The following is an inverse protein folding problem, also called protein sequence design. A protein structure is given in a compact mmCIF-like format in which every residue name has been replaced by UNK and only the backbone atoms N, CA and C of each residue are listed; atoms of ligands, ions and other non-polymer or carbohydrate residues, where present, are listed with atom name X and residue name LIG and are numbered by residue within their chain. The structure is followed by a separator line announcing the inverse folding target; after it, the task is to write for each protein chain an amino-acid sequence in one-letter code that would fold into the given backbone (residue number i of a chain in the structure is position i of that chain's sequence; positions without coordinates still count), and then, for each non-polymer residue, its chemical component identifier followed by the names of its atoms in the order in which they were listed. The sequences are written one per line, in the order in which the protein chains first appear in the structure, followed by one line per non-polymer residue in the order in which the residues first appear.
data_IF_878514490573
#
_entry.id   IF_878514490573
#
_cell.length_a   1.000
_cell.length_b   1.000
_cell.length_c   1.000
_cell.angle_alpha   90.00
_cell.angle_beta   90.00
_cell.angle_gamma   90.00
#
_symmetry.space_group_name_H-M   'P 1'
#
loop_
_entity.id
_entity.type
_entity.pdbx_description
1 polymer ?
#
# COMPACT_ATOMS: atom_id res chain seq x y z
N UNK A 1 2.83 18.95 -18.06
CA UNK A 1 1.84 17.51 -17.89
C UNK A 1 1.10 16.81 -17.93
N UNK A 2 -0.22 18.02 -18.20
CA UNK A 2 -1.52 18.16 -18.68
C UNK A 2 -1.55 17.74 -20.17
N UNK A 3 -0.86 18.44 -20.95
CA UNK A 3 0.01 18.31 -22.39
C UNK A 3 0.03 16.99 -22.28
N UNK A 4 0.84 16.00 -21.85
CA UNK A 4 1.12 14.44 -22.36
C UNK A 4 -0.52 13.77 -21.44
N UNK A 5 -0.91 14.00 -20.88
CA UNK A 5 -2.21 13.17 -19.90
C UNK A 5 -3.05 13.55 -21.36
N UNK A 6 -3.27 14.73 -21.88
CA UNK A 6 -4.18 14.76 -23.01
C UNK A 6 -4.28 14.40 -23.83
N UNK A 7 -2.92 13.94 -24.77
CA UNK A 7 -2.29 13.35 -25.86
C UNK A 7 -2.51 12.05 -25.34
N UNK A 8 -2.01 11.16 -24.48
CA UNK A 8 -2.45 9.96 -24.04
C UNK A 8 -3.54 9.83 -24.17
N UNK A 9 -4.73 10.17 -23.62
CA UNK A 9 -6.28 9.92 -23.42
C UNK A 9 -6.62 10.11 -24.78
N UNK A 10 -6.64 11.19 -25.85
CA UNK A 10 -6.95 11.44 -27.07
C UNK A 10 -6.31 10.30 -28.19
N UNK A 11 -5.38 9.85 -27.83
CA UNK A 11 -4.81 9.01 -28.30
C UNK A 11 -5.81 7.29 -27.92
N UNK A 12 -6.09 7.38 -26.76
CA UNK A 12 -6.94 6.08 -26.23
C UNK A 12 -8.10 6.73 -26.90
N UNK A 13 -8.52 7.13 -26.58
CA UNK A 13 -9.82 7.12 -27.43
C UNK A 13 -10.06 7.42 -29.06
N UNK A 14 -9.11 7.60 -29.58
CA UNK A 14 -9.22 7.84 -30.80
C UNK A 14 -9.08 6.55 -31.65
N UNK A 15 -8.00 5.61 -31.32
CA UNK A 15 -7.60 4.13 -31.53
C UNK A 15 -8.50 3.18 -31.19
N UNK A 16 -9.08 3.15 -30.20
CA UNK A 16 -9.82 1.92 -29.36
C UNK A 16 -11.26 2.56 -29.15
N UNK A 17 -12.06 3.61 -29.23
CA UNK A 17 -13.05 3.75 -29.06
C UNK A 17 -13.76 3.74 -30.32
N UNK A 18 -14.95 3.16 -30.35
CA UNK A 18 -15.98 2.91 -31.83
C UNK A 18 -17.60 3.15 -31.44
N UNK A 19 -18.54 3.46 -32.00
CA UNK A 19 -19.61 3.45 -32.32
C UNK A 19 -20.71 1.79 -31.57
N UNK A 20 -21.46 2.53 -30.64
CA UNK A 20 -22.29 1.38 -30.37
C UNK A 20 -21.58 0.28 -29.75
N UNK A 21 -20.37 0.98 -28.74
CA UNK A 21 -19.65 -0.07 -27.35
C UNK A 21 -20.62 1.11 -25.90
N UNK A 22 -20.35 0.01 -25.28
CA UNK A 22 -19.90 -0.01 -23.79
C UNK A 22 -18.55 0.48 -23.34
N UNK A 23 -18.61 1.54 -22.62
CA UNK A 23 -17.07 2.35 -22.27
C UNK A 23 -17.26 2.03 -20.86
N UNK A 24 -15.97 1.32 -20.35
CA UNK A 24 -15.65 1.59 -18.40
C UNK A 24 -15.01 3.09 -18.29
N UNK A 25 -15.19 4.00 -17.81
CA UNK A 25 -14.69 5.10 -17.30
C UNK A 25 -14.42 5.33 -15.95
N UNK A 26 -12.70 5.56 -16.31
CA UNK A 26 -11.92 5.69 -15.19
C UNK A 26 -12.10 6.66 -14.03
N UNK A 27 -11.02 6.84 -13.01
CA UNK A 27 -11.08 7.93 -12.66
C UNK A 27 -9.59 8.88 -12.60
N UNK A 28 -10.03 9.84 -12.16
CA UNK A 28 -8.17 10.76 -11.45
C UNK A 28 -8.64 11.84 -13.43
N UNK A 29 -7.33 12.76 -12.84
CA UNK A 29 -7.28 13.98 -14.03
C UNK A 29 -6.82 13.76 -15.46
N UNK A 30 -6.26 12.26 -15.91
CA UNK A 30 -5.83 11.75 -16.87
C UNK A 30 -7.35 11.40 -16.93
N UNK A 31 -7.79 10.65 -16.67
CA UNK A 31 -9.80 10.49 -17.16
C UNK A 31 -10.20 11.49 -17.88
N UNK A 32 -9.99 12.66 -17.44
CA UNK A 32 -10.88 13.87 -17.51
C UNK A 32 -10.71 13.89 -19.15
N UNK A 33 -9.57 13.99 -19.66
CA UNK A 33 -9.12 14.02 -21.01
C UNK A 33 -9.96 12.88 -21.94
N UNK A 34 -10.19 11.74 -21.16
CA UNK A 34 -11.09 11.35 -22.02
C UNK A 34 -12.31 11.45 -22.10
N UNK A 35 -13.09 11.78 -21.19
CA UNK A 35 -14.29 12.08 -21.00
C UNK A 35 -14.59 13.54 -22.25
N UNK A 36 -13.72 14.62 -22.13
CA UNK A 36 -13.49 15.65 -22.89
C UNK A 36 -13.42 15.29 -24.29
N UNK A 37 -12.47 14.11 -25.19
CA UNK A 37 -11.95 13.94 -26.18
C UNK A 37 -14.04 12.74 -26.58
N UNK A 38 -14.57 11.94 -25.65
CA UNK A 38 -15.59 11.23 -25.98
C UNK A 38 -16.63 12.20 -26.35
N UNK A 39 -16.70 13.20 -25.58
CA UNK A 39 -17.65 14.40 -25.56
C UNK A 39 -17.94 14.98 -26.90
N UNK A 40 -16.76 15.39 -27.59
CA UNK A 40 -16.17 16.49 -28.37
C UNK A 40 -16.53 15.14 -29.97
N UNK A 41 -16.41 13.87 -29.88
CA UNK A 41 -16.58 13.16 -30.84
C UNK A 41 -18.36 12.74 -30.84
N UNK A 42 -18.78 12.87 -29.56
CA UNK A 42 -20.00 12.56 -29.86
C UNK A 42 -20.83 13.94 -30.53
N UNK A 43 -20.20 15.37 -30.00
CA UNK A 43 -20.89 16.55 -30.50
C UNK A 43 -20.73 16.74 -31.91
N UNK A 44 -19.42 15.90 -32.91
CA UNK A 44 -19.04 15.98 -33.71
C UNK A 44 -20.16 14.63 -34.82
N UNK A 45 -20.72 13.90 -34.39
CA UNK A 45 -21.51 13.21 -34.75
C UNK A 45 -20.51 12.11 -35.68
N UNK A 46 -19.37 11.87 -34.99
CA UNK A 46 -18.08 11.12 -35.44
C UNK A 46 -18.16 9.68 -34.90
N UNK A 47 -18.70 10.27 -33.17
CA UNK A 47 -18.81 8.64 -32.27
C UNK A 47 -20.63 8.44 -32.17
N UNK A 48 -21.02 7.72 -32.57
CA UNK A 48 -22.63 7.00 -32.18
C UNK A 48 -22.62 6.27 -30.74
N UNK A 49 -24.09 6.39 -30.38
CA UNK A 49 -24.70 4.78 -29.62
C UNK A 49 -24.11 4.52 -28.98
N UNK A 50 -22.89 5.25 -28.20
CA UNK A 50 -21.98 5.04 -27.09
C UNK A 50 -22.97 4.87 -25.24
N UNK A 51 -22.55 3.70 -24.45
CA UNK A 51 -22.73 4.35 -23.31
C UNK A 51 -21.52 4.05 -22.10
N UNK A 52 -21.75 4.74 -21.21
CA UNK A 52 -20.66 4.58 -20.34
C UNK A 52 -20.91 4.11 -18.72
N UNK A 53 -19.74 3.54 -18.44
CA UNK A 53 -20.22 3.16 -16.77
C UNK A 53 -19.21 3.56 -16.22
N UNK A 54 -19.32 4.37 -15.56
CA UNK A 54 -18.18 5.30 -14.43
C UNK A 54 -18.15 4.74 -13.16
N UNK A 55 -16.25 4.71 -12.62
CA UNK A 55 -15.52 4.09 -12.15
C UNK A 55 -15.81 5.02 -10.57
N UNK A 56 -16.43 5.84 -10.88
CA UNK A 56 -16.68 7.15 -9.11
C UNK A 56 -17.49 7.80 -9.70
N UNK A 57 -18.41 8.53 -8.58
CA UNK A 57 -19.14 9.34 -8.66
C UNK A 57 -18.29 10.51 -8.97
N UNK A 58 -17.31 11.02 -9.04
CA UNK A 58 -16.42 12.05 -9.30
C UNK A 58 -16.70 12.27 -10.98
N UNK A 59 -15.99 10.78 -11.73
CA UNK A 59 -16.55 10.37 -13.05
C UNK A 59 -18.12 10.57 -13.93
N UNK A 60 -18.56 9.91 -12.97
CA UNK A 60 -20.41 9.85 -12.77
C UNK A 60 -20.57 11.78 -13.37
N UNK A 61 -20.51 12.36 -12.32
CA UNK A 61 -20.59 13.91 -12.18
C UNK A 61 -20.46 14.37 -13.47
N UNK A 62 -18.74 14.74 -13.55
CA UNK A 62 -18.12 15.27 -14.84
C UNK A 62 -18.61 14.68 -16.30
N UNK A 63 -18.86 13.24 -16.23
CA UNK A 63 -19.65 12.85 -17.62
C UNK A 63 -21.15 13.17 -18.00
N UNK A 64 -21.92 13.38 -16.73
CA UNK A 64 -23.25 13.69 -16.93
C UNK A 64 -22.86 15.12 -17.29
N UNK A 65 -22.53 16.19 -17.23
CA UNK A 65 -22.02 17.58 -17.11
C UNK A 65 -22.14 17.95 -18.70
N UNK A 66 -20.82 16.53 -19.32
CA UNK A 66 -20.96 16.48 -20.57
C UNK A 66 -21.79 16.00 -21.51
N UNK A 67 -23.06 16.25 -20.71
CA UNK A 67 -23.83 14.76 -21.50
C UNK A 67 -23.35 13.56 -22.61
N UNK A 68 -22.08 12.87 -21.44
CA UNK A 68 -22.04 11.43 -22.02
C UNK A 68 -22.97 10.42 -21.71
N UNK A 69 -24.05 9.57 -22.43
CA UNK A 69 -24.78 8.60 -22.36
C UNK A 69 -24.26 7.27 -21.25
N UNK A 70 -24.81 7.35 -19.76
CA UNK A 70 -24.33 6.75 -18.56
C UNK A 70 -25.34 5.92 -18.56
N UNK A 71 -24.54 4.32 -18.16
CA UNK A 71 -25.43 2.77 -17.49
C UNK A 71 -24.75 2.87 -16.81
N UNK A 72 -25.17 1.63 -15.55
CA UNK A 72 -24.61 0.55 -14.87
C UNK A 72 -24.39 -0.57 -15.18
N UNK A 73 -23.18 -1.29 -14.44
CA UNK A 73 -22.68 -2.42 -14.69
C UNK A 73 -24.10 -3.61 -14.67
N UNK A 74 -25.00 -3.09 -13.82
CA UNK A 74 -26.07 -4.04 -14.03
C UNK A 74 -26.74 -4.08 -15.51
N UNK A 75 -27.10 -3.04 -15.39
CA UNK A 75 -27.60 -3.01 -17.08
C UNK A 75 -26.53 -3.82 -18.32
N UNK A 76 -25.25 -2.94 -17.82
CA UNK A 76 -24.42 -4.13 -19.43
C UNK A 76 -23.31 -4.54 -18.40
N UNK A 77 -23.30 -5.97 -18.38
CA UNK A 77 -22.84 -6.86 -18.12
C UNK A 77 -21.26 -6.92 -18.29
N UNK A 78 -21.75 -6.94 -20.31
CA UNK A 78 -20.30 -6.93 -20.74
C UNK A 78 -20.20 -5.55 -21.18
N UNK A 79 -18.78 -5.42 -21.07
CA UNK A 79 -18.06 -4.16 -21.40
C UNK A 79 -17.07 -4.42 -22.52
N UNK A 80 -17.20 -3.66 -23.42
CA UNK A 80 -16.06 -3.16 -24.46
C UNK A 80 -14.97 -3.48 -24.31
N UNK A 81 -14.77 -2.10 -23.79
CA UNK A 81 -13.49 -1.22 -22.97
C UNK A 81 -13.39 -0.76 -22.37
N UNK A 82 -12.26 -0.88 -20.78
CA UNK A 82 -12.36 0.36 -19.95
C UNK A 82 -11.44 1.42 -20.34
N UNK A 83 -10.93 2.00 -20.32
CA UNK A 83 -10.43 3.05 -20.21
C UNK A 83 -9.84 3.96 -19.00
N UNK A 84 -8.74 3.62 -18.11
CA UNK A 84 -8.45 4.16 -17.21
C UNK A 84 -7.25 5.10 -16.61
N UNK A 85 -6.78 5.50 -15.96
CA UNK A 85 -5.36 5.77 -15.61
C UNK A 85 -4.75 4.69 -14.55
N UNK A 86 -3.35 4.87 -14.23
CA UNK A 86 -3.09 4.08 -13.31
C UNK A 86 -1.91 5.33 -12.67
N UNK A 87 -2.24 4.64 -11.71
CA UNK A 87 -1.40 5.65 -10.09
C UNK A 87 0.19 5.10 -10.79
N UNK A 88 0.63 4.05 -10.89
CA UNK A 88 2.18 3.12 -11.07
C UNK A 88 1.49 2.01 -11.94
N UNK A 89 2.47 1.89 -12.26
CA UNK A 89 2.81 0.36 -13.18
C UNK A 89 4.36 -0.31 -13.32
N UNK A 90 4.58 -1.16 -13.36
CA UNK A 90 6.04 -2.03 -13.69
C UNK A 90 6.36 -2.66 -15.39
N UNK A 91 6.98 -3.36 -15.03
CA UNK A 91 7.57 -3.97 -16.73
C UNK A 91 6.87 -5.22 -16.53
N UNK A 92 5.71 -5.98 -15.94
CA UNK A 92 5.07 -6.72 -16.17
C UNK A 92 3.53 -6.46 -16.63
N UNK A 93 3.29 -4.80 -16.64
CA UNK A 93 1.99 -4.39 -16.72
C UNK A 93 1.04 -4.19 -15.37
N UNK A 94 2.00 -4.70 -14.19
CA UNK A 94 0.67 -4.93 -12.71
C UNK A 94 0.94 -3.14 -12.24
N UNK A 95 -0.72 -2.85 -11.88
CA UNK A 95 -1.00 -1.89 -11.98
C UNK A 95 -1.08 -1.72 -10.73
N UNK A 96 -0.90 -0.31 -9.94
CA UNK A 96 -1.18 0.51 -8.21
C UNK A 96 -1.88 1.46 -9.07
N UNK A 97 -3.61 1.69 -8.73
CA UNK A 97 -4.76 2.41 -8.43
C UNK A 97 -5.39 2.52 -7.38
N UNK A 98 -5.88 3.97 -7.25
CA UNK A 98 -6.59 3.86 -6.04
C UNK A 98 -6.42 5.55 -5.32
N UNK A 99 -5.72 5.90 -5.81
CA UNK A 99 -5.92 7.39 -5.72
C UNK A 99 -6.96 8.44 -5.58
N UNK A 100 -7.53 8.08 -6.31
CA UNK A 100 -9.26 8.73 -6.50
C UNK A 100 -10.25 8.12 -5.46
N UNK A 101 -9.62 6.86 -4.72
CA UNK A 101 -10.55 6.34 -3.80
C UNK A 101 -11.71 5.90 -4.67
N UNK A 102 -11.11 4.91 -5.56
CA UNK A 102 -12.40 4.40 -6.59
C UNK A 102 -12.39 3.29 -7.11
N UNK A 103 -11.04 2.76 -6.63
CA UNK A 103 -10.55 1.25 -6.75
C UNK A 103 -11.31 -0.03 -6.99
N UNK A 104 -12.35 0.05 -5.85
CA UNK A 104 -13.55 -0.97 -6.15
C UNK A 104 -14.18 -1.04 -7.12
N UNK A 105 -15.34 -0.11 -7.34
CA UNK A 105 -15.47 0.09 -8.59
C UNK A 105 -14.93 0.04 -10.33
N UNK A 106 -13.59 0.99 -9.89
CA UNK A 106 -12.48 0.80 -11.28
C UNK A 106 -11.94 -0.79 -11.41
N UNK A 107 -11.98 -1.53 -10.44
CA UNK A 107 -11.44 -3.09 -10.94
C UNK A 107 -12.69 -4.22 -10.76
N UNK A 108 -14.13 -3.85 -10.55
CA UNK A 108 -15.22 -4.27 -10.93
C UNK A 108 -15.37 -3.94 -12.88
N UNK A 109 -15.28 -2.92 -12.86
CA UNK A 109 -15.75 -2.19 -13.81
C UNK A 109 -14.04 -2.58 -15.19
N UNK A 110 -13.14 -2.89 -14.91
CA UNK A 110 -11.92 -3.46 -15.45
C UNK A 110 -11.79 -4.95 -15.74
N UNK A 111 -12.65 -5.57 -14.32
CA UNK A 111 -12.40 -6.79 -14.77
C UNK A 111 -13.90 -7.38 -15.63
N UNK A 112 -14.69 -7.03 -15.77
CA UNK A 112 -15.74 -7.33 -17.06
C UNK A 112 -15.27 -6.51 -18.30
N UNK A 113 -14.23 -6.11 -18.97
CA UNK A 113 -13.85 -5.34 -20.18
C UNK A 113 -12.07 -6.22 -20.31
N UNK A 114 -12.24 -5.78 -21.48
CA UNK A 114 -10.51 -5.45 -22.47
C UNK A 114 -9.98 -3.96 -21.52
N UNK A 115 -9.13 -4.55 -20.66
CA UNK A 115 -8.79 -2.81 -19.46
C UNK A 115 -7.18 -2.46 -20.60
N UNK A 116 -7.93 -0.90 -21.32
CA UNK A 116 -7.01 0.12 -21.46
C UNK A 116 -6.03 0.75 -20.23
N UNK A 117 -5.26 1.25 -20.54
CA UNK A 117 -4.51 1.92 -19.07
C UNK A 117 -3.57 3.02 -19.41
N UNK A 118 -3.98 4.10 -19.43
CA UNK A 118 -3.12 5.11 -19.57
C UNK A 118 -2.13 5.79 -18.56
N UNK A 119 -0.96 5.61 -18.79
CA UNK A 119 0.14 5.90 -17.87
C UNK A 119 1.11 7.02 -18.33
N UNK A 120 1.07 8.01 -17.06
CA UNK A 120 2.10 9.05 -16.83
C UNK A 120 3.43 8.60 -15.86
N UNK A 121 4.64 8.97 -16.82
CA UNK A 121 6.07 8.61 -16.55
C UNK A 121 6.14 9.30 -15.41
N UNK A 122 5.56 9.88 -14.57
CA UNK A 122 5.51 10.16 -13.07
C UNK A 122 5.95 9.51 -11.90
N UNK A 123 5.65 7.88 -12.08
CA UNK A 123 5.04 7.24 -11.11
C UNK A 123 5.80 6.14 -11.58
N UNK A 124 7.41 5.75 -11.10
CA UNK A 124 8.12 4.47 -10.93
C UNK A 124 8.30 3.30 -9.94
N UNK A 125 6.84 2.35 -9.74
CA UNK A 125 6.58 1.59 -8.91
C UNK A 125 7.48 0.67 -9.30
N UNK A 126 8.73 0.57 -9.81
CA UNK A 126 10.26 -0.05 -9.66
C UNK A 126 11.02 0.57 -8.49
N UNK A 127 10.53 1.81 -8.90
CA UNK A 127 11.75 2.45 -7.63
C UNK A 127 11.47 2.31 -6.47
N UNK A 128 9.72 1.89 -5.83
CA UNK A 128 9.64 2.03 -5.06
C UNK A 128 9.56 0.60 -4.57
N UNK A 129 8.89 -0.43 -4.97
CA UNK A 129 9.46 -1.64 -5.00
C UNK A 129 10.53 -2.33 -4.81
N UNK A 130 11.59 -1.39 -5.37
CA UNK A 130 12.93 -2.11 -4.90
C UNK A 130 13.41 -1.27 -4.04
N UNK A 131 13.02 0.02 -3.60
CA UNK A 131 13.45 0.44 -2.07
C UNK A 131 12.81 0.06 -1.20
N UNK A 132 11.98 -0.72 -0.84
CA UNK A 132 11.02 -1.40 0.27
C UNK A 132 12.02 -2.66 0.31
N UNK A 133 12.77 -3.48 -0.92
CA UNK A 133 13.09 -4.42 -0.56
C UNK A 133 14.77 -4.13 -0.38
N UNK A 134 15.24 -3.30 -0.55
CA UNK A 134 16.61 -2.65 0.36
C UNK A 134 16.12 -3.19 1.82
N UNK A 135 14.83 -1.60 2.15
CA UNK A 135 14.24 -1.48 3.35
C UNK A 135 14.72 -3.04 4.37
N UNK A 136 14.03 -3.82 3.81
CA UNK A 136 13.00 -5.09 3.79
C UNK A 136 14.89 -5.88 4.54
N UNK A 137 15.92 -5.99 3.24
CA UNK A 137 17.07 -6.40 3.50
C UNK A 137 18.20 -5.96 4.73
N UNK A 138 17.70 -4.30 4.69
CA UNK A 138 18.56 -4.39 6.08
C UNK A 138 18.16 -4.24 7.09
N UNK A 139 16.61 -4.60 7.09
CA UNK A 139 15.41 -4.60 8.55
C UNK A 139 16.08 -5.95 8.93
N UNK A 140 16.11 -6.99 8.50
CA UNK A 140 16.70 -8.46 8.61
C UNK A 140 18.11 -8.46 8.71
N UNK A 141 18.96 -7.77 8.16
CA UNK A 141 20.17 -7.63 8.62
C UNK A 141 21.20 -7.09 9.78
N UNK A 142 20.25 -6.38 9.84
CA UNK A 142 20.68 -5.29 11.22
C UNK A 142 19.63 -6.06 12.38
N UNK A 143 18.16 -6.22 12.71
CA UNK A 143 17.34 -7.07 13.30
C UNK A 143 18.46 -8.52 13.93
N UNK A 144 18.96 -9.44 12.62
CA UNK A 144 19.69 -10.12 13.15
C UNK A 144 21.35 -10.47 13.74
N UNK A 145 21.89 -9.03 13.09
CA UNK A 145 23.25 -8.21 14.21
C UNK A 145 22.60 -8.49 15.38
N UNK A 146 21.51 -7.30 15.95
CA UNK A 146 21.71 -6.85 17.01
C UNK A 146 21.05 -8.40 18.38
N UNK A 147 20.00 -9.31 17.53
CA UNK A 147 20.13 -10.38 18.10
C UNK A 147 21.21 -11.32 18.65
N UNK A 148 22.58 -11.52 18.02
CA UNK A 148 23.68 -12.11 18.24
C UNK A 148 24.27 -11.14 19.30
N UNK A 149 24.53 -9.87 19.18
CA UNK A 149 25.12 -9.00 20.19
C UNK A 149 24.01 -9.01 21.66
N UNK A 150 22.75 -8.99 21.38
CA UNK A 150 22.08 -9.33 22.74
C UNK A 150 22.34 -10.57 23.22
N UNK A 151 22.14 -11.39 22.66
CA UNK A 151 22.31 -13.28 23.20
C UNK A 151 23.94 -13.10 23.53
N UNK A 152 25.06 -12.37 22.98
CA UNK A 152 26.48 -12.49 23.35
C UNK A 152 26.31 -11.59 25.14
N UNK A 153 25.77 -10.29 25.35
CA UNK A 153 25.45 -10.02 26.44
C UNK A 153 25.21 -10.86 27.61
N UNK A 154 24.06 -11.61 27.06
CA UNK A 154 23.11 -12.58 28.38
C UNK A 154 24.09 -13.73 28.46
N UNK A 155 24.78 -14.36 27.56
CA UNK A 155 25.57 -15.03 27.91
C UNK A 155 26.93 -15.25 28.80
N UNK A 156 27.65 -13.71 28.17
CA UNK A 156 29.05 -13.91 28.99
C UNK A 156 29.06 -13.13 30.34
N UNK A 157 28.02 -12.65 30.56
CA UNK A 157 27.40 -11.36 31.66
C UNK A 157 25.70 -11.96 32.45
N UNK A 158 26.27 -12.73 33.85
CA UNK A 158 25.06 -12.97 34.74
C UNK A 158 24.61 -12.02 35.44
N UNK A 159 25.02 -10.85 35.52
CA UNK A 159 24.39 -9.88 36.86
C UNK A 159 23.64 -8.55 35.54
N UNK A 160 23.17 -9.05 34.63
CA UNK A 160 22.80 -8.01 33.98
C UNK A 160 21.71 -7.21 34.51
N UNK A 161 21.87 -5.91 35.25
CA UNK A 161 20.95 -4.97 35.22
C UNK A 161 19.65 -5.25 34.46
N UNK A 162 18.45 -5.46 33.95
CA UNK A 162 17.40 -5.48 33.61
C UNK A 162 17.49 -6.93 32.70
N UNK A 163 17.94 -7.48 33.02
CA UNK A 163 17.62 -9.05 32.29
C UNK A 163 16.35 -9.29 31.38
N UNK A 164 14.83 -8.98 32.17
CA UNK A 164 14.07 -9.32 31.38
C UNK A 164 13.51 -8.12 29.92
N UNK A 165 13.80 -7.28 30.05
CA UNK A 165 13.60 -5.86 28.96
C UNK A 165 14.69 -6.55 28.04
N UNK A 166 15.66 -6.94 28.40
CA UNK A 166 16.43 -7.51 27.59
C UNK A 166 16.27 -8.53 26.71
N UNK A 167 15.53 -9.83 27.24
CA UNK A 167 15.00 -10.62 26.84
C UNK A 167 13.69 -10.51 26.37
N UNK A 168 13.23 -9.56 26.30
CA UNK A 168 12.10 -9.00 25.48
C UNK A 168 12.27 -8.35 23.99
N UNK A 169 13.41 -7.99 24.11
CA UNK A 169 14.09 -7.01 22.98
C UNK A 169 14.49 -8.21 21.96
N UNK A 170 14.89 -9.01 22.55
CA UNK A 170 15.56 -10.20 22.22
C UNK A 170 14.61 -11.00 21.32
N UNK A 171 13.54 -11.05 22.04
CA UNK A 171 12.22 -12.20 21.18
C UNK A 171 11.79 -11.36 19.87
N UNK A 172 11.11 -10.40 20.17
CA UNK A 172 10.75 -9.26 19.08
C UNK A 172 11.68 -8.51 18.42
N UNK A 173 12.98 -8.98 18.29
CA UNK A 173 14.16 -8.82 17.35
C UNK A 173 13.90 -9.89 16.57
N UNK A 174 13.86 -11.07 17.09
CA UNK A 174 14.03 -12.14 15.93
C UNK A 174 12.75 -12.51 15.22
N UNK A 175 11.59 -12.16 16.39
CA UNK A 175 10.07 -12.41 15.58
C UNK A 175 10.54 -11.21 14.13
N UNK A 176 10.76 -10.21 14.14
CA UNK A 176 10.50 -8.80 13.52
C UNK A 176 12.03 -9.56 12.49
N UNK A 177 13.21 -10.14 12.50
CA UNK A 177 14.06 -10.89 11.74
C UNK A 177 13.43 -11.60 10.92
N UNK A 178 12.41 -13.27 11.28
CA UNK A 178 11.76 -13.47 10.69
C UNK A 178 11.07 -13.58 9.66
N UNK A 179 9.85 -12.60 9.98
CA UNK A 179 8.88 -11.71 9.19
C UNK A 179 9.69 -10.92 8.09
N UNK A 180 10.69 -10.41 8.64
CA UNK A 180 11.43 -9.36 6.87
C UNK A 180 11.76 -10.89 6.32
N UNK A 181 12.25 -11.65 7.00
CA UNK A 181 13.21 -13.20 5.68
C UNK A 181 11.49 -13.60 4.91
N UNK A 182 10.65 -14.09 5.88
CA UNK A 182 9.85 -14.50 5.34
C UNK A 182 8.58 -13.82 4.11
N UNK A 183 8.69 -12.17 4.37
CA UNK A 183 8.23 -11.25 3.47
C UNK A 183 9.45 -10.91 2.21
N UNK A 184 10.75 -11.12 2.34
CA UNK A 184 12.08 -11.14 1.25
C UNK A 184 11.67 -12.39 0.11
N UNK A 185 11.07 -13.35 0.60
CA UNK A 185 11.59 -14.82 0.22
C UNK A 185 10.28 -14.52 -1.10
N UNK A 186 9.12 -13.97 -0.36
CA UNK A 186 7.41 -14.17 -1.11
C UNK A 186 7.86 -13.33 -2.55
N UNK A 187 7.43 -14.29 -3.56
CA UNK A 187 7.40 -13.07 -5.36
C UNK A 187 6.44 -11.85 -4.82
N UNK A 188 5.25 -11.89 -4.11
CA UNK A 188 4.63 -10.81 -4.07
C UNK A 188 4.66 -10.02 -2.92
N UNK A 189 5.50 -10.56 -1.60
CA UNK A 189 5.07 -9.96 -0.28
C UNK A 189 5.44 -8.27 -0.31
N UNK A 190 6.49 -8.05 -0.84
CA UNK A 190 6.85 -6.92 -0.74
C UNK A 190 6.57 -5.53 -1.65
N UNK A 191 5.54 -6.16 -2.74
CA UNK A 191 4.42 -5.26 -3.63
C UNK A 191 3.10 -5.20 -2.30
N UNK A 192 3.11 -5.73 -1.64
CA UNK A 192 1.69 -5.79 -0.69
C UNK A 192 2.22 -4.25 0.29
N UNK A 193 3.31 -4.58 0.74
CA UNK A 193 3.97 -3.56 1.35
C UNK A 193 4.06 -2.24 1.35
N UNK A 194 4.45 -2.14 0.02
CA UNK A 194 4.08 -0.89 -1.07
C UNK A 194 2.64 -0.69 -1.33
N UNK A 195 1.67 -1.62 -1.41
CA UNK A 195 0.25 -1.38 -1.80
C UNK A 195 -0.30 -0.60 -0.33
N UNK A 196 0.26 -1.47 0.30
CA UNK A 196 -0.47 -0.66 2.19
C UNK A 196 -0.28 0.47 2.79
N UNK A 197 1.04 0.96 2.45
CA UNK A 197 1.77 2.03 2.38
C UNK A 197 1.45 3.28 1.37
N UNK A 198 0.78 3.07 0.66
CA UNK A 198 0.77 3.82 -0.65
C UNK A 198 -0.92 4.11 -0.70
N UNK A 199 -1.46 3.12 -0.39
CA UNK A 199 -3.01 3.49 -0.81
C UNK A 199 -3.34 2.39 0.95
N UNK A 200 -4.40 3.34 2.01
CA UNK A 200 -5.37 2.87 2.40
C UNK A 200 -6.32 2.49 2.28
N UNK A 201 -6.21 1.32 1.77
CA UNK A 201 -7.29 0.23 1.22
C UNK A 201 -7.95 -0.44 2.47
N UNK A 202 -9.23 -0.29 2.93
CA UNK A 202 -9.80 -1.20 3.83
C UNK A 202 -9.46 -2.59 3.39
N UNK A 203 -9.15 -3.34 4.55
CA UNK A 203 -8.94 -4.86 3.96
C UNK A 203 -9.95 -5.68 3.33
N UNK A 204 -11.84 -5.14 3.99
CA UNK A 204 -13.12 -5.67 3.42
C UNK A 204 -13.18 -5.24 1.68
N UNK A 205 -12.46 -4.01 1.32
CA UNK A 205 -12.46 -3.41 -0.08
C UNK A 205 -11.72 -4.74 -0.66
N UNK A 206 -10.57 -4.95 -0.40
CA UNK A 206 -9.56 -6.13 -1.03
C UNK A 206 -9.98 -7.37 -1.36
N UNK A 207 -10.61 -7.76 0.25
CA UNK A 207 -11.68 -9.27 0.08
C UNK A 207 -12.99 -9.18 -0.40
N UNK A 208 -13.61 -8.19 -0.92
CA UNK A 208 -15.03 -8.08 -1.50
C UNK A 208 -14.82 -8.06 -3.05
N UNK A 209 -14.12 -7.66 -3.20
CA UNK A 209 -13.31 -7.36 -4.94
C UNK A 209 -12.88 -8.87 -5.27
N UNK A 210 -11.83 -9.27 -4.56
CA UNK A 210 -11.54 -10.89 -4.62
C UNK A 210 -12.37 -11.56 -5.22
N UNK A 211 -13.25 -11.70 -4.12
CA UNK A 211 -14.49 -12.24 -4.24
C UNK A 211 -15.48 -12.24 -5.04
N UNK A 212 -15.66 -10.84 -5.35
CA UNK A 212 -16.72 -10.27 -7.11
C UNK A 212 -16.08 -11.22 -7.92
N UNK A 213 -14.93 -10.89 -8.17
CA UNK A 213 -14.16 -10.84 -9.52
C UNK A 213 -13.57 -12.68 -10.01
N UNK A 214 -13.38 -13.24 -8.57
CA UNK A 214 -12.88 -14.42 -8.39
C UNK A 214 -11.43 -14.49 -8.85
N UNK A 215 -10.68 -13.53 -9.18
CA UNK A 215 -9.25 -13.53 -9.22
C UNK A 215 -8.31 -12.98 -8.15
N UNK A 216 -8.06 -13.87 -7.48
CA UNK A 216 -7.01 -13.44 -6.14
C UNK A 216 -5.78 -12.97 -6.54
N UNK A 217 -5.70 -11.36 -7.21
CA UNK A 217 -4.35 -10.64 -7.47
C UNK A 217 -3.81 -10.64 -5.82
N UNK A 218 -4.18 -10.31 -5.13
CA UNK A 218 -3.19 -10.50 -3.72
C UNK A 218 -3.66 -11.52 -2.73
N UNK A 219 -3.03 -12.38 -2.06
CA UNK A 219 -3.05 -13.10 -1.27
C UNK A 219 -3.41 -12.63 0.10
N UNK A 220 -5.04 -13.40 0.79
CA UNK A 220 -5.11 -12.58 2.26
C UNK A 220 -3.85 -12.79 3.10
N UNK A 221 -3.28 -13.47 3.35
CA UNK A 221 -1.93 -14.02 4.06
C UNK A 221 -1.26 -13.04 3.97
N UNK A 222 -0.29 -12.59 2.57
CA UNK A 222 0.75 -11.69 2.32
C UNK A 222 0.21 -10.29 3.23
N UNK A 223 -1.34 -9.96 3.26
CA UNK A 223 -1.65 -8.78 3.95
C UNK A 223 -1.22 -8.65 5.45
N UNK A 224 -2.02 -10.31 5.99
CA UNK A 224 -1.82 -10.40 7.17
C UNK A 224 -0.55 -10.09 7.78
N UNK A 225 0.62 -11.13 6.68
CA UNK A 225 1.82 -10.40 7.01
C UNK A 225 2.34 -9.12 7.48
N UNK A 226 1.90 -8.37 6.36
CA UNK A 226 2.33 -6.99 6.71
C UNK A 226 1.96 -6.35 7.40
N UNK A 227 0.85 -6.34 7.65
CA UNK A 227 0.27 -5.79 9.25
C UNK A 227 1.03 -6.64 10.32
N UNK A 228 1.22 -7.55 10.58
CA UNK A 228 2.22 -8.46 11.70
C UNK A 228 3.59 -8.00 11.62
N UNK A 229 4.50 -7.17 10.57
CA UNK A 229 5.56 -6.86 10.30
C UNK A 229 5.33 -5.25 10.91
N UNK A 230 4.17 -4.74 10.35
CA UNK A 230 4.46 -3.58 10.81
C UNK A 230 3.87 -3.17 12.69
N UNK A 231 3.22 -3.82 13.37
CA UNK A 231 3.07 -4.06 14.92
C UNK A 231 4.63 -4.36 15.29
N UNK A 232 4.86 -5.97 15.07
CA UNK A 232 6.29 -6.09 15.75
C UNK A 232 7.57 -4.71 15.10
N UNK A 233 7.43 -4.39 14.13
CA UNK A 233 8.42 -3.20 14.34
C UNK A 233 8.85 -2.23 14.81
N UNK A 234 7.14 -1.77 15.27
CA UNK A 234 6.69 -0.72 16.57
C UNK A 234 6.79 -1.24 17.65
N UNK A 235 6.64 -2.14 18.09
CA UNK A 235 6.91 -2.87 19.35
C UNK A 235 8.30 -2.69 19.46
N UNK A 236 9.25 -3.47 18.45
CA UNK A 236 10.50 -3.25 18.56
C UNK A 236 11.09 -1.82 18.90
N UNK A 237 10.41 -0.53 18.15
CA UNK A 237 10.70 0.93 18.30
C UNK A 237 10.38 0.84 19.98
N UNK A 238 9.32 0.67 20.75
CA UNK A 238 8.65 1.07 21.89
C UNK A 238 9.94 1.09 22.81
N UNK A 239 10.17 -0.96 22.46
CA UNK A 239 10.77 -1.37 23.60
C UNK A 239 12.97 -0.82 23.58
N UNK A 240 12.92 -0.41 22.45
CA UNK A 240 14.66 0.53 22.26
C UNK A 240 13.90 1.58 22.79
N UNK A 241 12.96 2.46 22.84
CA UNK A 241 13.24 3.81 23.58
C UNK A 241 12.81 3.62 25.28
N UNK A 242 11.94 2.56 25.71
CA UNK A 242 12.15 2.53 26.99
C UNK A 242 13.75 2.22 27.70
N UNK A 243 14.02 1.22 26.98
CA UNK A 243 15.28 0.53 27.21
C UNK A 243 16.53 1.83 27.10
N UNK A 244 16.41 2.52 26.36
CA UNK A 244 16.82 3.95 26.64
C UNK A 244 17.01 4.57 27.32
N UNK A 245 15.48 4.82 27.87
CA UNK A 245 14.44 5.74 29.08
C UNK A 245 15.32 5.09 30.51
N UNK A 246 15.27 3.93 30.54
CA UNK A 246 15.95 2.83 31.83
C UNK A 246 17.32 3.41 32.23
N UNK A 247 18.26 3.44 30.88
CA UNK A 247 20.03 3.36 30.89
C UNK A 247 20.20 4.90 31.01
N UNK A 248 19.17 5.96 30.82
CA UNK A 248 19.37 7.47 31.16
C UNK A 248 19.36 7.58 32.24
N UNK A 249 17.98 7.18 33.07
CA UNK A 249 17.52 7.65 34.30
C UNK A 249 18.21 7.15 35.33
N UNK A 250 18.80 5.83 34.86
CA UNK A 250 19.51 5.15 36.59
C UNK A 250 20.54 5.83 36.57
N UNK A 251 21.02 6.43 38.09
CA UNK A 251 22.56 6.80 38.29
C UNK A 251 23.76 5.88 37.75
N UNK A 252 23.44 4.63 37.66
CA UNK A 252 24.82 3.47 38.30
C UNK A 252 25.16 3.64 36.74
N UNK A 253 24.27 3.46 35.04
CA UNK A 253 23.99 3.27 33.90
C UNK A 253 24.84 4.86 33.42
N UNK A 254 24.77 5.86 34.28
CA UNK A 254 25.38 6.79 33.44
C UNK A 254 27.21 6.96 33.56
N UNK A 255 27.38 6.31 34.39
CA UNK A 255 29.14 6.07 34.29
C UNK A 255 29.23 4.96 32.84
N UNK A 256 29.33 5.72 32.23
CA UNK A 256 30.01 4.99 30.73
C UNK A 256 31.09 3.86 30.85
N UNK A 257 31.28 3.41 31.84
CA UNK A 257 32.66 2.71 32.02
C UNK A 257 31.80 1.61 32.13
N UNK A 258 30.91 1.05 31.90
CA UNK A 258 30.24 -0.53 32.04
C UNK A 258 29.99 -0.41 30.54
N UNK A 259 30.83 -1.49 29.87
CA UNK A 259 30.48 -2.24 28.80
C UNK A 259 28.85 -2.51 28.49
N UNK A 260 28.22 -2.37 29.22
CA UNK A 260 26.81 -2.98 29.45
C UNK A 260 25.69 -1.68 29.22
N UNK A 261 25.91 -0.80 29.95
CA UNK A 261 25.32 0.35 29.24
C UNK A 261 25.81 0.79 28.47
N UNK A 262 26.56 0.92 28.08
CA UNK A 262 27.31 1.53 26.31
C UNK A 262 26.51 0.61 25.13
N UNK A 263 26.51 -0.76 25.38
CA UNK A 263 26.20 -2.12 24.59
C UNK A 263 24.30 -1.56 24.17
N UNK A 264 24.17 -1.43 25.40
CA UNK A 264 22.11 -1.25 25.61
C UNK A 264 22.08 0.04 25.11
N UNK A 265 22.52 1.01 25.15
CA UNK A 265 21.94 2.29 24.52
C UNK A 265 22.33 2.34 22.81
N UNK A 266 23.76 1.88 22.32
CA UNK A 266 24.38 2.07 20.73
C UNK A 266 23.05 1.33 20.18
N UNK A 267 22.43 -0.37 20.57
CA UNK A 267 21.76 -0.86 20.27
C UNK A 267 20.44 -0.44 19.99
N UNK A 268 19.93 0.18 21.53
CA UNK A 268 18.67 1.44 21.41
C UNK A 268 18.62 2.36 20.30
N UNK A 269 19.63 3.47 20.29
CA UNK A 269 19.41 4.61 19.59
C UNK A 269 19.46 4.20 18.13
N UNK A 270 20.62 3.02 17.56
CA UNK A 270 20.58 2.44 16.43
C UNK A 270 19.25 1.88 15.87
N UNK A 271 18.64 0.96 16.55
CA UNK A 271 17.02 1.18 16.08
C UNK A 271 16.21 1.82 16.02
N UNK A 272 16.21 2.47 16.54
CA UNK A 272 15.49 3.94 16.77
C UNK A 272 15.49 4.82 15.67
N UNK A 273 16.99 5.02 14.87
CA UNK A 273 17.34 5.27 14.07
C UNK A 273 16.93 4.89 12.57
N UNK A 274 17.01 3.97 12.79
CA UNK A 274 16.58 2.75 11.45
C UNK A 274 14.98 2.71 11.31
N UNK A 275 14.41 2.89 12.44
CA UNK A 275 12.76 3.28 12.47
C UNK A 275 12.41 4.61 11.72
N UNK A 276 13.01 5.65 12.26
CA UNK A 276 12.89 6.85 11.65
C UNK A 276 13.41 6.88 10.19
N UNK A 277 14.40 6.47 10.02
CA UNK A 277 14.58 6.56 8.49
C UNK A 277 13.64 5.56 7.65
N UNK A 278 13.28 3.97 8.02
CA UNK A 278 12.49 3.46 6.86
C UNK A 278 11.35 4.37 7.08
N UNK A 279 10.72 4.97 8.06
CA UNK A 279 9.52 5.66 7.97
C UNK A 279 9.64 7.10 7.13
N UNK A 280 11.08 7.53 7.17
CA UNK A 280 10.96 8.52 6.44
C UNK A 280 11.16 8.71 4.77
N UNK A 281 11.97 7.86 4.63
CA UNK A 281 11.86 6.91 3.54
C UNK A 281 10.36 6.26 3.21
N UNK A 282 9.54 5.89 3.85
CA UNK A 282 7.87 5.64 2.88
C UNK A 282 7.18 6.71 3.37
N UNK A 283 7.28 7.74 4.05
CA UNK A 283 6.71 8.93 3.81
C UNK A 283 7.02 9.81 2.46
N UNK A 284 8.39 9.66 2.41
CA UNK A 284 8.82 10.59 0.95
C UNK A 284 8.42 10.19 -0.38
N UNK A 285 8.18 8.90 -0.17
CA UNK A 285 7.80 8.17 -1.30
C UNK A 285 6.13 7.81 -1.44
N UNK A 286 5.11 8.60 -0.42
CA UNK A 286 3.91 8.32 -0.37
C UNK A 286 3.46 9.36 -1.37
N UNK A 287 2.13 9.17 -1.84
CA UNK A 287 1.58 9.74 -2.82
C UNK A 287 0.59 11.19 -2.21
N UNK A 288 0.56 10.79 -0.63
CA UNK A 288 0.05 11.73 0.10
C UNK A 288 0.33 12.30 1.19
N UNK A 289 -0.18 13.18 2.18
CA UNK A 289 0.80 14.02 3.32
C UNK A 289 0.54 12.96 4.32
N UNK A 290 1.20 13.01 4.83
CA UNK A 290 1.55 11.86 6.22
C UNK A 290 0.45 12.10 7.09
N UNK A 291 -0.38 13.09 7.59
CA UNK A 291 -1.28 13.51 8.40
C UNK A 291 -2.79 12.92 7.73
N UNK A 292 -2.89 13.53 6.26
CA UNK A 292 -3.78 12.39 5.92
C UNK A 292 -3.82 10.89 5.55
N UNK A 293 -2.95 10.19 5.48
CA UNK A 293 -2.41 8.87 5.07
C UNK A 293 -2.76 8.28 6.50
N UNK A 294 -2.32 8.87 8.01
CA UNK A 294 -2.59 8.56 9.22
C UNK A 294 -4.21 7.92 9.53
N UNK A 295 -5.11 9.66 9.33
CA UNK A 295 -6.06 9.16 9.64
C UNK A 295 -6.84 8.23 8.14
N UNK A 296 -6.63 8.30 7.78
CA UNK A 296 -7.14 7.18 6.50
C UNK A 296 -7.03 5.23 7.71
N UNK A 297 -5.54 5.06 7.57
CA UNK A 297 -5.06 3.84 8.82
C UNK A 297 -6.10 3.54 9.79
N UNK A 298 -6.24 4.86 10.29
CA UNK A 298 -6.62 4.76 11.80
C UNK A 298 -7.90 4.72 11.74
N UNK A 299 -8.87 5.10 10.75
CA UNK A 299 -10.02 4.55 10.40
C UNK A 299 -10.31 3.31 9.66
N UNK A 300 -9.27 3.20 8.82
CA UNK A 300 -9.36 1.55 8.07
C UNK A 300 -9.55 0.49 9.18
N UNK A 301 -8.09 0.33 9.71
CA UNK A 301 -8.01 -0.48 10.89
C UNK A 301 -9.06 -0.80 11.89
N UNK A 302 -9.77 0.08 12.49
CA UNK A 302 -10.91 -0.33 13.40
C UNK A 302 -12.53 -0.50 12.51
N UNK A 303 -12.57 -0.26 11.38
CA UNK A 303 -13.63 -0.88 10.66
C UNK A 303 -13.18 -2.25 9.96
N UNK A 304 -12.14 -2.88 9.40
CA UNK A 304 -11.40 -3.73 9.26
C UNK A 304 -11.70 -5.37 10.76
N UNK A 305 -10.82 -4.57 11.38
CA UNK A 305 -11.05 -5.00 12.73
C UNK A 305 -12.57 -5.77 13.30
N UNK A 306 -13.57 -4.71 13.07
CA UNK A 306 -15.03 -5.19 13.39
C UNK A 306 -15.45 -5.88 12.01
N UNK A 307 -14.60 -5.99 11.00
CA UNK A 307 -15.41 -6.89 10.37
C UNK A 307 -15.49 -8.05 10.02
N UNK A 308 -13.53 -7.82 9.97
CA UNK A 308 -12.97 -9.55 10.85
C UNK A 308 -13.67 -10.31 11.99
N UNK A 309 -13.90 -9.63 12.63
CA UNK A 309 -14.46 -10.20 14.59
C UNK A 309 -16.25 -10.49 13.47
N UNK A 310 -16.78 -9.66 13.31
CA UNK A 310 -17.92 -10.09 12.48
C UNK A 310 -18.47 -11.22 12.12
N UNK A 311 -16.97 -11.58 10.96
CA UNK A 311 -17.48 -12.50 10.21
C UNK A 311 -17.16 -14.02 10.21
N UNK A 312 -15.55 -13.69 11.47
CA UNK A 312 -15.52 -15.04 13.00
C UNK A 312 -16.74 -15.30 13.32
N UNK A 313 -17.74 -14.10 14.12
CA UNK A 313 -18.61 -14.67 15.08
C UNK A 313 -19.88 -15.04 13.97
N UNK A 314 -20.36 -14.81 12.96
CA UNK A 314 -21.05 -15.71 12.41
C UNK A 314 -20.73 -16.98 11.67
N UNK A 315 -19.60 -17.15 12.32
CA UNK A 315 -19.00 -18.70 11.18
C UNK A 315 -18.84 -18.98 12.67
N UNK A 316 -18.99 -18.55 13.81
CA UNK A 316 -18.51 -19.77 15.07
C UNK A 316 -20.18 -19.82 15.83
N UNK A 317 -21.01 -18.94 15.68
CA UNK A 317 -22.48 -18.62 16.04
C UNK A 317 -23.57 -18.44 14.62
#
# INVERSE_FOLDING_TARGET
MDSLKKIVAYKAVDEYVQSNMTIGLGTGSTVFYVLERIDNLLKSGKLKDVVCIPTSIDTELKARKLGIPLTTLEKHSNIDITIDGTDEIDLNLNLIKGRGGALVREKLVASSSSLFIIYDKSSPLIKLNYLFKVILRFTFLVSFSFLAIIVSTLYVENNIINKKLLQSFEITSLILSLLSFIILIRQNGTYILSKIKMYPFSFKDLIDVSLSTGVVTISVLDIFLCYLFLIVELLVFLIALFSLYECLDNPYMKDNENMNSFSLQFTSVSYIGLYIISQMIVFRSMPYHPTEYLGYIFKNIFEDIFCVMKKIWNFLF
#
